data_IF_031635704384
#
_entry.id   IF_031635704384
#
_cell.length_a   1.000
_cell.length_b   1.000
_cell.length_c   1.000
_cell.angle_alpha   90.00
_cell.angle_beta   90.00
_cell.angle_gamma   90.00
#
_symmetry.space_group_name_H-M   'P 1'
#
loop_
_entity.id
_entity.type
_entity.pdbx_description
1 polymer ?
#
# COMPACT_ATOMS: atom_id res chain seq x y z
N UNK A 1 -37.89 -30.34 7.84
CA UNK A 1 -37.58 -30.63 6.41
C UNK A 1 -36.01 -29.77 5.93
N UNK A 2 -34.80 -30.06 6.70
CA UNK A 2 -33.98 -29.51 6.95
C UNK A 2 -32.92 -29.83 6.35
N UNK A 3 -32.53 -31.07 6.16
CA UNK A 3 -31.25 -32.71 6.15
C UNK A 3 -30.35 -32.36 5.45
N UNK A 4 -30.18 -31.01 4.19
CA UNK A 4 -29.17 -30.86 3.08
C UNK A 4 -28.58 -29.45 2.88
N UNK A 5 -28.77 -28.73 4.36
CA UNK A 5 -27.65 -27.45 4.48
C UNK A 5 -26.76 -27.65 4.79
N UNK A 6 -25.45 -27.57 4.38
CA UNK A 6 -24.01 -27.55 4.57
C UNK A 6 -23.35 -26.51 4.82
N UNK A 7 -23.11 -26.06 6.01
CA UNK A 7 -22.27 -24.93 6.36
C UNK A 7 -20.55 -24.78 6.22
N UNK A 8 -20.02 -25.62 6.33
CA UNK A 8 -18.40 -25.99 5.86
C UNK A 8 -18.05 -27.63 5.18
N UNK A 9 -16.76 -27.04 4.78
CA UNK A 9 -16.16 -28.33 3.99
C UNK A 9 -15.94 -29.91 4.45
N UNK A 10 -16.13 -29.86 6.07
CA UNK A 10 -16.02 -31.06 6.80
C UNK A 10 -17.32 -31.77 6.53
N UNK A 11 -18.18 -31.32 6.66
CA UNK A 11 -19.30 -32.00 6.82
C UNK A 11 -19.90 -32.15 5.62
N UNK A 12 -19.54 -31.25 3.91
CA UNK A 12 -19.28 -31.67 2.65
C UNK A 12 -19.00 -32.66 2.08
N UNK A 13 -17.40 -33.26 2.74
CA UNK A 13 -17.00 -34.27 2.65
C UNK A 13 -17.27 -35.45 3.22
N UNK A 14 -17.90 -35.44 4.56
CA UNK A 14 -18.18 -36.53 5.16
C UNK A 14 -19.96 -37.14 4.27
N UNK A 15 -20.68 -35.82 4.11
CA UNK A 15 -21.75 -36.65 3.34
C UNK A 15 -21.84 -37.00 1.71
N UNK A 16 -20.93 -37.03 1.00
CA UNK A 16 -20.11 -37.17 -0.05
C UNK A 16 -19.08 -37.55 -0.08
N UNK A 17 -18.37 -38.55 0.11
CA UNK A 17 -16.53 -38.87 -0.35
C UNK A 17 -16.63 -39.11 -1.25
N UNK A 18 -17.37 -39.90 -1.85
CA UNK A 18 -17.46 -40.46 -3.76
C UNK A 18 -17.08 -39.07 -4.38
N UNK A 19 -17.80 -38.39 -3.89
CA UNK A 19 -17.60 -36.60 -4.86
C UNK A 19 -16.33 -35.95 -4.71
N UNK A 20 -15.60 -36.68 -3.52
CA UNK A 20 -14.10 -35.60 -3.19
C UNK A 20 -12.95 -36.04 -3.60
N UNK A 21 -13.06 -37.59 -3.92
CA UNK A 21 -11.58 -38.45 -4.13
C UNK A 21 -11.44 -38.55 -5.89
N UNK A 22 -12.72 -37.49 -6.73
CA UNK A 22 -12.65 -37.66 -7.66
C UNK A 22 -11.57 -36.59 -8.34
N UNK A 23 -10.26 -36.78 -9.16
CA UNK A 23 -9.47 -36.07 -9.52
C UNK A 23 -10.35 -34.95 -11.00
N UNK A 24 -11.75 -35.51 -11.12
CA UNK A 24 -12.24 -34.30 -12.07
C UNK A 24 -13.26 -33.18 -11.09
N UNK A 25 -13.23 -33.94 -10.32
CA UNK A 25 -13.95 -32.57 -9.75
C UNK A 25 -12.91 -31.54 -8.74
N UNK A 26 -11.64 -31.51 -9.01
CA UNK A 26 -10.77 -30.86 -8.42
C UNK A 26 -10.93 -29.29 -8.21
N UNK A 27 -11.23 -28.81 -9.16
CA UNK A 27 -11.30 -27.10 -9.17
C UNK A 27 -12.78 -26.62 -8.07
N UNK A 28 -13.87 -27.96 -8.58
CA UNK A 28 -14.85 -27.46 -8.08
C UNK A 28 -14.74 -27.32 -6.46
N UNK A 29 -13.94 -28.54 -5.55
CA UNK A 29 -13.93 -28.75 -4.50
C UNK A 29 -12.63 -27.79 -3.94
N UNK A 30 -11.87 -27.20 -4.74
CA UNK A 30 -11.01 -26.07 -4.44
C UNK A 30 -12.04 -25.01 -4.16
N UNK A 31 -12.97 -24.45 -4.99
CA UNK A 31 -13.79 -23.45 -5.39
C UNK A 31 -14.83 -23.82 -3.78
N UNK A 32 -15.09 -24.75 -3.78
CA UNK A 32 -15.72 -25.07 -2.22
C UNK A 32 -14.97 -24.68 -1.10
N UNK A 33 -14.00 -25.19 -0.65
CA UNK A 33 -13.46 -25.02 0.01
C UNK A 33 -13.07 -23.58 0.17
N UNK A 34 -12.90 -22.53 -0.73
CA UNK A 34 -12.27 -21.13 -0.82
C UNK A 34 -14.10 -20.21 -0.36
N UNK A 35 -14.77 -21.19 -0.83
CA UNK A 35 -16.58 -20.59 -0.30
C UNK A 35 -16.89 -21.16 1.07
N UNK A 36 -16.80 -21.80 1.18
CA UNK A 36 -16.81 -22.19 3.22
C UNK A 36 -15.49 -21.68 4.07
N UNK A 37 -14.86 -20.82 3.53
CA UNK A 37 -13.92 -20.27 4.18
C UNK A 37 -14.22 -18.97 4.10
N UNK A 38 -15.21 -18.65 3.71
CA UNK A 38 -15.27 -16.85 3.66
C UNK A 38 -17.38 -17.49 4.55
N UNK A 39 -17.80 -18.33 4.73
CA UNK A 39 -18.71 -18.52 5.57
C UNK A 39 -19.34 -19.22 4.45
N UNK A 40 -19.93 -19.53 3.59
CA UNK A 40 -20.38 -19.96 2.69
C UNK A 40 -21.19 -20.93 3.09
N UNK A 41 -22.64 -20.96 2.86
CA UNK A 41 -23.46 -22.40 2.89
C UNK A 41 -24.31 -22.75 1.58
N UNK A 42 -24.18 -23.87 1.61
CA UNK A 42 -24.81 -24.54 0.56
C UNK A 42 -26.09 -25.00 0.62
N UNK A 43 -27.18 -25.60 -0.19
CA UNK A 43 -27.99 -26.57 -0.54
C UNK A 43 -27.75 -27.49 -1.41
N UNK A 44 -27.64 -28.85 -1.05
CA UNK A 44 -27.69 -29.65 -2.15
C UNK A 44 -29.22 -30.58 -2.72
N UNK A 45 -29.20 -31.57 -3.32
CA UNK A 45 -30.61 -31.95 -3.73
C UNK A 45 -30.28 -33.30 -3.50
N UNK A 46 -30.65 -34.25 -2.98
CA UNK A 46 -30.96 -35.49 -2.64
C UNK A 46 -30.51 -35.76 -4.32
N UNK A 47 -29.81 -36.34 -5.04
CA UNK A 47 -29.50 -36.85 -6.56
C UNK A 47 -28.22 -38.07 -6.54
N UNK A 48 -29.08 -39.11 -6.84
CA UNK A 48 -28.10 -40.14 -6.85
C UNK A 48 -27.22 -40.58 -8.11
N UNK A 49 -26.41 -38.94 -8.88
CA UNK A 49 -25.67 -37.95 -9.36
C UNK A 49 -24.07 -38.36 -8.56
N UNK A 50 -23.21 -38.57 -9.46
CA UNK A 50 -22.22 -38.71 -9.14
C UNK A 50 -21.72 -37.92 -8.13
N UNK A 51 -22.00 -36.15 -8.83
CA UNK A 51 -21.90 -34.70 -7.88
C UNK A 51 -23.60 -34.45 -7.58
N UNK A 52 -23.67 -34.25 -6.54
CA UNK A 52 -25.36 -33.93 -6.22
C UNK A 52 -25.48 -32.43 -7.13
N UNK A 53 -26.93 -31.90 -7.28
CA UNK A 53 -26.52 -30.83 -8.04
C UNK A 53 -26.95 -29.62 -6.84
N UNK A 54 -26.30 -28.48 -7.06
CA UNK A 54 -26.40 -27.28 -5.91
C UNK A 54 -27.94 -26.50 -6.17
N UNK A 55 -28.66 -26.46 -5.16
CA UNK A 55 -29.85 -26.02 -5.39
C UNK A 55 -29.66 -23.94 -4.20
N UNK A 56 -28.72 -23.91 -3.40
CA UNK A 56 -28.42 -22.59 -3.01
C UNK A 56 -26.84 -22.92 -2.59
N UNK A 57 -26.27 -21.86 -2.93
CA UNK A 57 -26.63 -20.36 -3.61
C UNK A 57 -26.87 -20.03 -5.06
N UNK A 58 -28.31 -20.40 -5.79
CA UNK A 58 -29.10 -19.91 -6.89
C UNK A 58 -27.86 -19.11 -7.80
N UNK A 59 -28.17 -19.18 -9.34
CA UNK A 59 -27.38 -18.24 -9.96
C UNK A 59 -27.43 -16.97 -9.82
N UNK A 60 -28.83 -16.51 -9.86
CA UNK A 60 -28.94 -14.55 -9.39
C UNK A 60 -28.20 -14.14 -8.11
N UNK A 61 -28.17 -15.20 -7.30
CA UNK A 61 -27.73 -14.47 -6.15
C UNK A 61 -25.87 -14.65 -6.01
N UNK A 62 -25.42 -15.90 -6.60
CA UNK A 62 -24.17 -15.84 -6.98
C UNK A 62 -23.48 -14.95 -8.34
N UNK A 63 -23.94 -14.32 -9.34
CA UNK A 63 -24.00 -13.23 -9.72
C UNK A 63 -23.67 -12.06 -9.58
N UNK A 64 -24.74 -11.83 -8.43
CA UNK A 64 -24.79 -10.39 -7.12
C UNK A 64 -23.55 -10.59 -6.70
N UNK A 65 -23.24 -11.62 -6.14
CA UNK A 65 -21.99 -11.33 -5.38
C UNK A 65 -20.63 -11.53 -6.32
N UNK A 66 -21.40 -11.91 -7.27
CA UNK A 66 -19.87 -11.88 -8.34
C UNK A 66 -19.41 -9.99 -8.46
N UNK A 67 -20.40 -9.08 -8.78
CA UNK A 67 -20.68 -8.17 -9.03
C UNK A 67 -20.14 -7.39 -7.66
N UNK A 68 -20.85 -7.36 -7.00
CA UNK A 68 -20.38 -6.54 -6.09
C UNK A 68 -18.86 -7.31 -5.48
N UNK A 69 -18.47 -8.23 -5.41
CA UNK A 69 -16.76 -8.18 -5.35
C UNK A 69 -16.02 -7.46 -6.71
N UNK A 70 -16.43 -7.33 -7.86
CA UNK A 70 -15.89 -6.74 -9.09
C UNK A 70 -16.43 -5.48 -8.89
N UNK A 71 -17.29 -4.56 -8.08
CA UNK A 71 -17.55 -3.57 -7.50
C UNK A 71 -16.12 -2.87 -6.43
N UNK A 72 -15.88 -3.89 -5.71
CA UNK A 72 -15.01 -4.01 -4.52
C UNK A 72 -13.48 -4.12 -4.87
N UNK A 73 -13.03 -4.71 -5.97
CA UNK A 73 -12.20 -4.94 -6.55
C UNK A 73 -11.54 -4.07 -7.52
N UNK A 74 -12.30 -3.18 -8.29
CA UNK A 74 -11.74 -1.23 -8.79
C UNK A 74 -11.86 -0.78 -7.66
N UNK A 75 -12.57 -0.55 -6.48
CA UNK A 75 -12.32 0.36 -5.34
C UNK A 75 -10.64 0.14 -4.97
N UNK A 76 -10.42 -1.26 -4.43
CA UNK A 76 -9.35 -1.62 -4.13
C UNK A 76 -7.95 -1.04 -4.91
N UNK A 77 -8.20 -1.28 -6.34
CA UNK A 77 -7.74 -1.34 -7.70
C UNK A 77 -7.09 0.35 -7.60
N UNK A 78 -8.41 1.13 -7.59
CA UNK A 78 -7.91 2.43 -7.45
C UNK A 78 -7.59 2.92 -6.49
N UNK A 79 -7.06 2.22 -4.99
CA UNK A 79 -6.28 2.70 -4.00
C UNK A 79 -4.94 2.17 -4.08
N UNK A 80 -5.15 1.04 -4.88
CA UNK A 80 -3.52 0.97 -5.08
C UNK A 80 -2.36 1.65 -5.91
N UNK A 81 -3.43 2.05 -7.37
CA UNK A 81 -2.76 2.72 -7.74
C UNK A 81 -1.90 4.21 -7.42
N UNK A 82 -3.32 4.51 -6.29
CA UNK A 82 -2.99 5.95 -5.75
C UNK A 82 -2.00 6.10 -4.85
N UNK A 83 -1.57 5.00 -3.83
CA UNK A 83 0.07 4.25 -3.32
C UNK A 83 0.88 4.28 -3.76
N UNK A 84 0.78 3.77 -5.09
CA UNK A 84 2.01 3.73 -5.89
C UNK A 84 2.20 4.91 -6.25
N UNK A 85 1.32 5.71 -6.88
CA UNK A 85 2.04 7.49 -7.12
C UNK A 85 2.66 7.45 -5.88
N UNK A 86 1.91 7.64 -4.79
CA UNK A 86 2.77 8.43 -3.73
C UNK A 86 3.99 7.78 -3.15
N UNK A 87 4.17 6.33 -3.07
CA UNK A 87 5.58 5.20 -3.30
C UNK A 87 6.52 6.94 -3.89
N UNK A 88 5.97 6.35 -5.48
CA UNK A 88 7.31 7.04 -6.54
C UNK A 88 7.20 8.21 -6.00
N UNK A 89 6.55 9.29 -5.75
CA UNK A 89 6.70 10.47 -5.31
C UNK A 89 7.72 10.50 -3.89
N UNK A 90 7.88 9.43 -3.19
CA UNK A 90 8.42 9.74 -1.94
C UNK A 90 10.05 9.41 -2.15
N UNK A 91 9.85 7.99 -3.45
CA UNK A 91 11.42 7.85 -4.21
C UNK A 91 12.19 8.69 -4.68
N UNK A 92 11.40 9.36 -5.37
CA UNK A 92 11.54 10.53 -6.74
C UNK A 92 11.81 12.24 -5.94
N UNK A 93 11.71 12.09 -4.23
CA UNK A 93 11.03 13.30 -3.88
C UNK A 93 12.67 13.93 -3.86
N UNK A 94 13.50 13.75 -3.79
CA UNK A 94 15.21 14.31 -3.63
C UNK A 94 15.73 14.53 -4.87
N UNK A 95 15.44 13.56 -6.16
CA UNK A 95 15.81 13.67 -7.37
C UNK A 95 15.28 15.47 -7.62
N UNK A 96 13.97 15.43 -7.76
CA UNK A 96 13.13 15.81 -8.38
C UNK A 96 13.38 17.57 -7.06
N UNK A 97 13.46 17.39 -6.05
CA UNK A 97 14.12 18.95 -5.34
C UNK A 97 15.76 18.80 -5.85
N UNK A 98 16.59 18.16 -5.90
CA UNK A 98 17.73 18.69 -6.75
C UNK A 98 17.51 19.29 -7.61
N UNK A 99 16.73 19.15 -8.98
CA UNK A 99 16.61 19.45 -10.45
C UNK A 99 15.83 21.19 -9.61
N UNK A 100 15.01 21.37 -9.11
CA UNK A 100 13.99 22.17 -9.00
C UNK A 100 15.32 23.40 -8.45
N UNK A 101 15.89 22.74 -7.20
CA UNK A 101 16.23 23.87 -6.84
C UNK A 101 17.13 24.40 -7.67
N UNK A 102 17.99 24.16 -8.87
CA UNK A 102 18.80 25.29 -9.50
C UNK A 102 17.87 25.82 -10.31
N UNK A 103 16.33 26.06 -10.12
CA UNK A 103 15.95 27.42 -10.80
C UNK A 103 15.73 28.41 -9.71
N UNK A 104 15.62 28.09 -8.29
CA UNK A 104 15.41 28.29 -6.78
C UNK A 104 16.71 30.05 -6.90
N UNK A 105 16.77 31.20 -7.06
CA UNK A 105 17.23 32.30 -7.02
C UNK A 105 18.25 32.46 -5.61
N UNK A 106 17.43 31.63 -4.62
CA UNK A 106 18.19 31.65 -3.45
C UNK A 106 19.14 30.50 -3.53
N UNK A 107 19.09 29.40 -4.03
CA UNK A 107 20.13 28.65 -4.23
C UNK A 107 21.14 29.02 -4.69
N UNK A 108 21.21 29.81 -5.96
CA UNK A 108 22.37 31.05 -6.33
C UNK A 108 22.83 31.89 -5.23
N UNK A 109 21.99 32.19 -4.56
CA UNK A 109 22.32 33.25 -3.52
C UNK A 109 23.28 32.48 -2.64
N UNK A 110 22.40 31.05 -1.66
CA UNK A 110 23.59 30.51 -0.93
C UNK A 110 24.95 30.05 -1.27
N UNK A 111 25.08 29.46 -2.67
CA UNK A 111 26.42 29.12 -3.31
C UNK A 111 27.36 30.22 -3.56
N UNK A 112 26.73 31.40 -4.22
CA UNK A 112 27.64 32.50 -4.18
C UNK A 112 28.52 32.89 -2.62
N UNK A 113 27.47 33.11 -1.81
CA UNK A 113 28.09 33.43 -0.04
C UNK A 113 29.06 32.41 0.29
N UNK A 114 28.59 30.83 0.11
CA UNK A 114 29.95 29.89 0.34
C UNK A 114 30.89 30.21 -0.37
N UNK A 115 31.07 30.27 -1.61
CA UNK A 115 32.27 30.68 -2.17
C UNK A 115 33.11 32.20 -1.74
N UNK A 116 31.90 32.81 -1.49
CA UNK A 116 32.69 34.15 -1.37
C UNK A 116 33.15 34.01 0.22
N UNK A 117 32.41 33.48 1.12
CA UNK A 117 32.23 33.99 2.66
C UNK A 117 33.07 32.43 2.82
N UNK A 118 34.23 33.01 4.06
CA UNK A 118 34.81 31.89 4.70
C UNK A 118 33.85 32.05 5.89
N UNK A 119 33.63 32.47 6.60
CA UNK A 119 32.41 32.45 7.64
C UNK A 119 31.14 31.86 7.58
N UNK A 120 30.90 32.30 6.56
CA UNK A 120 29.48 31.33 5.69
C UNK A 120 29.48 30.30 5.58
N UNK A 121 30.95 30.15 4.65
CA UNK A 121 31.15 28.52 4.57
C UNK A 121 31.32 27.79 5.65
N UNK A 122 32.21 27.95 6.77
CA UNK A 122 32.26 27.20 8.27
C UNK A 122 30.97 26.79 9.05
N UNK A 123 30.10 28.16 8.91
CA UNK A 123 28.90 28.07 9.52
C UNK A 123 27.69 27.11 8.69
N UNK A 124 27.54 27.01 7.40
CA UNK A 124 27.39 25.86 6.26
C UNK A 124 27.09 24.36 6.70
N UNK A 125 28.83 24.32 6.67
CA UNK A 125 29.61 23.20 6.57
C UNK A 125 29.01 22.59 8.52
N UNK A 126 29.16 23.33 9.19
CA UNK A 126 28.57 22.76 10.26
C UNK A 126 27.14 22.06 10.58
N UNK A 127 26.55 23.32 9.79
CA UNK A 127 24.89 22.95 9.96
C UNK A 127 24.54 21.88 8.69
N UNK A 128 25.04 22.00 7.58
CA UNK A 128 24.64 21.05 7.00
C UNK A 128 23.23 21.35 6.10
N UNK A 129 22.94 22.37 6.07
CA UNK A 129 21.45 22.82 5.58
C UNK A 129 21.47 21.67 4.76
N UNK A 130 19.60 21.67 4.01
CA UNK A 130 18.77 21.43 2.77
C UNK A 130 19.35 22.25 1.79
N UNK A 131 19.84 22.86 1.08
CA UNK A 131 20.03 23.15 0.47
C UNK A 131 19.49 22.90 -0.79
N UNK A 132 19.23 21.14 -0.74
CA UNK A 132 18.67 20.15 -1.83
C UNK A 132 17.44 20.92 -1.71
N UNK A 133 17.08 20.90 -1.00
CA UNK A 133 15.59 21.40 -0.86
C UNK A 133 15.10 22.98 -0.39
N UNK A 134 15.57 23.73 -0.99
CA UNK A 134 15.77 24.97 -1.24
C UNK A 134 14.12 25.34 -2.09
N UNK A 135 13.85 24.42 -3.08
CA UNK A 135 12.55 24.60 -3.62
C UNK A 135 11.30 24.12 -3.47
N UNK A 136 11.72 22.92 -1.92
CA UNK A 136 10.12 23.04 -0.79
C UNK A 136 10.29 24.27 -0.30
N UNK A 137 8.61 24.02 -0.17
CA UNK A 137 7.97 25.27 0.67
C UNK A 137 7.88 24.98 2.02
N UNK A 138 8.15 23.98 2.64
CA UNK A 138 8.58 23.64 3.87
C UNK A 138 10.26 24.27 4.53
N UNK A 139 11.14 24.00 3.79
CA UNK A 139 12.80 24.08 3.92
C UNK A 139 12.86 25.23 3.74
N UNK A 140 11.94 26.15 2.03
CA UNK A 140 12.57 26.97 1.65
C UNK A 140 12.75 28.15 2.67
N UNK A 141 11.71 28.26 3.85
CA UNK A 141 12.39 29.65 4.94
C UNK A 141 13.01 29.67 5.70
N UNK A 142 13.36 28.34 6.22
CA UNK A 142 14.94 28.50 6.77
C UNK A 142 16.32 28.48 5.96
N UNK A 143 16.34 27.71 5.04
CA UNK A 143 17.01 28.13 3.91
C UNK A 143 17.62 29.86 3.85
N UNK A 144 15.79 30.52 3.72
CA UNK A 144 16.15 31.73 3.21
C UNK A 144 16.49 32.93 4.63
N UNK A 145 16.03 32.08 5.97
CA UNK A 145 16.86 32.81 6.89
C UNK A 145 18.30 32.64 7.12
N UNK A 146 18.59 31.57 6.99
CA UNK A 146 19.98 31.47 7.08
C UNK A 146 20.69 32.37 6.35
N UNK A 147 20.63 32.23 4.71
CA UNK A 147 21.33 32.99 3.74
C UNK A 147 20.81 34.27 4.08
N UNK A 148 20.06 34.99 4.33
CA UNK A 148 19.96 36.55 5.05
C UNK A 148 20.38 37.24 5.97
N UNK A 149 20.06 36.39 7.32
CA UNK A 149 19.81 36.47 8.80
C UNK A 149 20.99 36.52 9.39
N UNK A 150 22.31 36.78 9.78
CA UNK A 150 23.69 36.63 10.24
C UNK A 150 22.80 36.39 12.00
N UNK A 151 22.23 36.73 12.71
CA UNK A 151 21.87 36.41 14.09
C UNK A 151 21.12 34.72 13.73
N UNK A 152 20.09 35.01 13.17
CA UNK A 152 19.63 33.51 12.81
C UNK A 152 21.07 32.62 12.39
N UNK A 153 21.59 32.38 11.52
CA UNK A 153 22.49 31.76 11.33
C UNK A 153 23.68 31.08 12.59
N UNK A 154 24.23 32.67 13.35
CA UNK A 154 25.18 31.73 14.58
C UNK A 154 24.17 31.26 15.69
N UNK A 155 22.85 31.75 15.60
CA UNK A 155 21.48 30.67 16.81
C UNK A 155 21.78 29.46 16.25
N UNK A 156 21.56 29.14 14.92
CA UNK A 156 21.43 27.76 14.73
C UNK A 156 22.75 26.96 14.40
N UNK A 157 23.80 27.63 13.95
CA UNK A 157 25.04 26.50 13.96
C UNK A 157 25.31 26.07 16.05
N UNK A 158 24.75 27.64 16.77
CA UNK A 158 25.04 27.00 18.00
C UNK A 158 23.98 26.42 18.36
N UNK A 159 22.70 26.10 18.06
CA UNK A 159 22.00 24.67 18.50
C UNK A 159 21.97 23.53 17.86
N UNK A 160 22.50 23.72 16.94
CA UNK A 160 23.23 22.10 16.31
C UNK A 160 24.34 21.96 16.57
N UNK A 161 25.60 22.74 17.03
CA UNK A 161 26.55 22.28 18.35
C UNK A 161 26.36 21.86 19.78
N UNK A 162 25.17 22.77 20.41
CA UNK A 162 25.05 22.01 21.58
C UNK A 162 24.03 21.28 22.21
N UNK A 163 22.89 21.51 21.03
CA UNK A 163 21.59 20.40 21.30
C UNK A 163 22.04 18.79 21.25
N UNK A 164 21.52 18.15 22.36
CA UNK A 164 21.73 16.48 22.55
C UNK A 164 20.57 15.98 21.05
N UNK A 165 19.73 16.92 20.34
CA UNK A 165 19.16 16.29 19.86
C UNK A 165 19.61 16.03 18.16
N UNK A 166 20.79 17.21 18.32
CA UNK A 166 22.00 17.23 17.19
C UNK A 166 23.49 16.25 17.29
N UNK A 167 23.40 16.07 18.40
CA UNK A 167 24.57 15.54 18.76
C UNK A 167 25.18 14.27 18.08
N UNK A 168 24.24 13.10 17.78
CA UNK A 168 24.85 12.22 17.19
C UNK A 168 24.79 11.85 15.69
N UNK A 169 23.84 13.15 14.98
CA UNK A 169 23.94 13.35 13.57
C UNK A 169 23.74 15.08 13.88
N UNK A 170 24.86 15.63 13.56
CA UNK A 170 24.84 17.16 12.78
C UNK A 170 23.76 17.95 11.53
N UNK A 171 23.26 17.01 11.16
CA UNK A 171 22.41 17.27 9.86
C UNK A 171 21.09 17.71 10.35
N UNK A 172 20.42 18.99 9.51
CA UNK A 172 18.96 19.37 9.58
C UNK A 172 18.28 18.67 8.59
N UNK A 173 18.65 18.61 7.41
CA UNK A 173 18.14 17.28 6.55
C UNK A 173 17.69 16.11 7.11
N UNK A 174 18.50 15.56 8.16
CA UNK A 174 17.77 14.15 8.43
C UNK A 174 16.57 13.82 8.69
N UNK A 175 15.58 14.99 9.14
CA UNK A 175 14.56 14.70 9.31
C UNK A 175 13.25 14.55 8.15
N UNK A 176 13.73 15.19 7.16
CA UNK A 176 13.46 14.88 5.37
C UNK A 176 13.79 13.83 5.11
N UNK A 177 14.61 13.15 4.89
CA UNK A 177 15.18 11.72 4.79
C UNK A 177 14.23 10.48 5.43
N UNK A 178 14.13 10.70 6.40
CA UNK A 178 13.64 9.77 8.10
C UNK A 178 12.12 10.09 7.29
N UNK A 179 11.65 11.35 6.83
CA UNK A 179 9.78 11.18 6.72
C UNK A 179 10.02 10.76 5.66
N UNK A 180 11.12 11.07 4.22
CA UNK A 180 10.64 10.33 2.99
C UNK A 180 10.45 8.76 3.22
N UNK A 181 11.51 8.16 4.02
CA UNK A 181 12.21 6.81 4.27
C UNK A 181 10.38 6.13 4.74
N UNK A 182 10.05 6.69 6.33
CA UNK A 182 9.15 6.68 6.70
C UNK A 182 7.80 6.33 5.96
N UNK A 183 7.64 7.83 5.18
CA UNK A 183 6.70 7.58 3.98
C UNK A 183 6.37 6.54 2.83
N UNK A 184 8.01 6.05 2.42
CA UNK A 184 8.26 4.86 1.34
C UNK A 184 7.84 3.84 2.11
N UNK A 185 7.94 3.71 3.38
CA UNK A 185 8.12 1.98 4.22
C UNK A 185 6.48 1.95 4.04
N UNK A 186 5.84 3.16 4.71
CA UNK A 186 4.50 3.00 5.09
C UNK A 186 3.45 2.82 3.55
N UNK A 187 3.90 3.48 2.96
CA UNK A 187 3.32 2.92 1.36
C UNK A 187 3.96 1.76 0.96
N UNK A 188 4.81 0.77 0.83
CA UNK A 188 4.95 -0.17 0.59
C UNK A 188 4.15 -1.14 1.41
N UNK A 189 4.26 -1.11 2.89
CA UNK A 189 3.30 -1.71 3.52
C UNK A 189 2.01 -1.79 3.11
N UNK A 190 1.36 -0.58 2.40
CA UNK A 190 0.17 -0.48 2.40
C UNK A 190 -0.76 -1.00 0.82
N UNK A 191 0.84 -1.13 0.20
CA UNK A 191 0.87 -1.65 -1.05
C UNK A 191 0.32 -3.30 -1.28
N UNK A 192 1.28 -3.56 -0.44
CA UNK A 192 1.33 -5.00 0.22
C UNK A 192 -0.29 -5.29 0.52
N UNK A 193 -0.50 -4.73 1.67
CA UNK A 193 -1.77 -5.40 2.06
C UNK A 193 -2.96 -5.39 1.07
N UNK A 194 -3.08 -3.91 0.15
CA UNK A 194 -3.95 -3.84 -0.88
C UNK A 194 -3.79 -5.07 -1.91
N UNK A 195 -2.65 -5.88 -2.28
CA UNK A 195 -2.04 -6.35 -3.11
C UNK A 195 -3.30 -8.17 -2.82
N UNK A 196 -2.61 -8.64 -1.32
CA UNK A 196 -3.08 -9.33 -0.98
C UNK A 196 -4.96 -9.81 -0.54
N UNK A 197 -5.01 -8.22 -0.66
CA UNK A 197 -6.77 -8.01 -0.86
C UNK A 197 -7.02 -8.10 -2.19
N UNK A 198 -6.07 -7.95 -2.64
CA UNK A 198 -6.95 -8.13 -4.41
C UNK A 198 -7.04 -9.08 -4.76
N UNK A 199 -5.82 -10.15 -4.40
CA UNK A 199 -5.40 -11.62 -4.56
C UNK A 199 -6.46 -12.90 -4.29
N UNK A 200 -7.09 -12.38 -2.88
CA UNK A 200 -8.09 -12.57 -1.77
C UNK A 200 -9.63 -12.80 -2.51
N UNK A 201 -9.96 -11.43 -3.35
CA UNK A 201 -11.37 -10.81 -4.10
C UNK A 201 -11.20 -11.75 -5.38
N UNK A 202 -9.97 -12.12 -6.21
CA UNK A 202 -9.99 -12.60 -7.07
C UNK A 202 -9.96 -14.29 -7.14
N UNK A 203 -9.23 -15.12 -5.81
CA UNK A 203 -9.80 -15.93 -5.60
C UNK A 203 -11.60 -16.27 -5.41
N UNK A 204 -12.27 -14.80 -4.92
CA UNK A 204 -13.07 -15.14 -4.50
C UNK A 204 -14.12 -15.48 -5.52
N UNK A 205 -13.91 -14.44 -6.80
CA UNK A 205 -14.87 -14.82 -7.51
C UNK A 205 -14.54 -15.65 -8.74
N UNK A 206 -13.05 -16.21 -8.63
CA UNK A 206 -12.98 -17.61 -9.43
C UNK A 206 -13.87 -18.83 -8.76
N UNK A 207 -13.75 -18.74 -7.16
CA UNK A 207 -14.54 -19.60 -6.68
C UNK A 207 -16.33 -19.79 -7.06
N UNK A 208 -16.45 -18.52 -7.22
CA UNK A 208 -18.01 -18.01 -7.01
C UNK A 208 -18.53 -18.70 -8.73
N UNK A 209 -17.74 -18.56 -9.48
CA UNK A 209 -17.41 -18.36 -10.65
C UNK A 209 -17.64 -20.05 -10.90
N UNK A 210 -16.66 -20.84 -10.34
CA UNK A 210 -16.80 -22.51 -10.43
C UNK A 210 -18.43 -22.93 -9.44
N UNK A 211 -18.59 -22.35 -8.63
CA UNK A 211 -19.57 -22.71 -8.16
C UNK A 211 -21.10 -22.46 -8.89
N UNK A 212 -21.35 -21.14 -9.56
CA UNK A 212 -21.91 -20.91 -10.58
C UNK A 212 -22.57 -21.72 -11.93
N UNK A 213 -20.96 -22.46 -12.34
CA UNK A 213 -21.21 -23.51 -13.15
C UNK A 213 -21.90 -24.30 -12.90
N UNK A 214 -21.99 -24.80 -11.63
CA UNK A 214 -22.93 -26.09 -10.82
C UNK A 214 -23.97 -25.66 -10.64
N UNK A 215 -24.22 -24.19 -9.90
CA UNK A 215 -26.07 -24.14 -9.61
C UNK A 215 -26.81 -24.59 -10.42
N UNK A 216 -27.92 -25.00 -9.62
CA UNK A 216 -29.06 -25.09 -10.68
C UNK A 216 -29.70 -23.85 -11.00
N UNK A 217 -30.17 -23.45 -12.13
CA UNK A 217 -31.54 -22.51 -12.75
C UNK A 217 -31.92 -21.23 -11.78
#
# INVERSE_FOLDING_TARGET
MTRNIISNYALFSKKLPKSVDRAKYAERIEALKHYFSKGGIIRISDSSDDFPKLLYPGKVRIKSQVDELHKLRQLYHKRLVDWRKKLQQAQVYFTVNNVKKLKEPLYWKHMAKYLSNKDYRNDADKVKLPVNLVADRRWKPMVKMFVNDLDYRKQLTQTVDESIVYAKDKKVAKYAEELQSFRSEQSSRKIGELEKKLAEIDASINALQEINKWASL
#
